data_IF_150965345682
#
_entry.id   IF_150965345682
#
_cell.length_a   1.000
_cell.length_b   1.000
_cell.length_c   1.000
_cell.angle_alpha   90.00
_cell.angle_beta   90.00
_cell.angle_gamma   90.00
#
_symmetry.space_group_name_H-M   'P 1'
#
loop_
_entity.id
_entity.type
_entity.pdbx_description
1 polymer ?
#
# COMPACT_ATOMS: atom_id res chain seq x y z
N UNK A 1 -47.75 -26.93 16.41
CA UNK A 1 -46.70 -26.90 15.30
C UNK A 1 -47.83 -27.16 13.87
N UNK A 2 -47.26 -26.05 12.88
CA UNK A 2 -47.89 -26.83 11.69
C UNK A 2 -46.70 -27.23 11.27
N UNK A 3 -46.37 -28.26 10.66
CA UNK A 3 -45.63 -29.00 9.50
C UNK A 3 -46.34 -28.94 8.08
N UNK A 4 -45.62 -28.55 7.15
CA UNK A 4 -46.12 -29.14 5.87
C UNK A 4 -45.48 -27.38 5.08
N UNK A 5 -45.00 -26.68 5.52
CA UNK A 5 -44.41 -25.31 3.91
C UNK A 5 -43.82 -26.72 3.10
N UNK A 6 -44.14 -26.90 1.84
CA UNK A 6 -43.36 -27.42 0.58
C UNK A 6 -43.06 -26.05 -0.31
N UNK A 7 -41.31 -25.83 0.31
CA UNK A 7 -40.81 -24.70 0.16
C UNK A 7 -40.44 -25.13 -1.42
N UNK A 8 -40.55 -24.45 -2.57
CA UNK A 8 -40.37 -25.28 -4.10
C UNK A 8 -39.67 -24.19 -4.55
N UNK A 9 -38.07 -23.79 -4.40
CA UNK A 9 -37.50 -22.65 -4.93
C UNK A 9 -37.69 -23.03 -6.58
N UNK A 10 -38.09 -22.77 -6.95
CA UNK A 10 -37.78 -22.10 -8.61
C UNK A 10 -37.16 -20.46 -8.84
N UNK A 11 -35.85 -21.09 -9.34
CA UNK A 11 -35.26 -20.00 -10.32
C UNK A 11 -36.03 -18.91 -11.24
N UNK A 12 -36.53 -17.70 -10.93
CA UNK A 12 -38.10 -17.01 -12.08
C UNK A 12 -36.42 -15.91 -12.27
N UNK A 13 -35.76 -16.35 -13.35
CA UNK A 13 -35.18 -15.06 -13.80
C UNK A 13 -35.74 -13.63 -14.31
N UNK A 14 -35.13 -12.58 -13.88
CA UNK A 14 -35.98 -11.31 -13.69
C UNK A 14 -36.35 -11.30 -15.29
N UNK A 15 -38.24 -11.00 -15.50
CA UNK A 15 -38.67 -11.09 -16.71
C UNK A 15 -38.46 -9.91 -17.09
N UNK A 16 -38.49 -9.02 -16.32
CA UNK A 16 -38.15 -7.13 -16.56
C UNK A 16 -36.61 -6.66 -17.03
N UNK A 17 -35.75 -7.86 -16.80
CA UNK A 17 -34.25 -7.39 -17.46
C UNK A 17 -34.43 -6.80 -18.91
N UNK A 18 -34.24 -5.78 -19.05
CA UNK A 18 -33.42 -5.05 -20.67
C UNK A 18 -35.11 -5.37 -21.42
N UNK A 19 -36.36 -5.23 -20.50
CA UNK A 19 -37.95 -4.58 -20.97
C UNK A 19 -37.83 -3.10 -21.01
N UNK A 20 -38.35 -2.43 -21.96
CA UNK A 20 -38.94 -1.15 -22.23
C UNK A 20 -40.09 -1.06 -21.00
N UNK A 21 -40.15 0.47 -20.48
CA UNK A 21 -41.14 0.73 -19.85
C UNK A 21 -42.34 0.91 -20.41
N UNK A 22 -43.41 0.18 -19.54
CA UNK A 22 -44.21 -0.02 -19.89
C UNK A 22 -44.53 -1.75 -20.64
N UNK A 23 -43.72 -2.55 -20.50
CA UNK A 23 -43.85 -4.09 -20.61
C UNK A 23 -44.67 -4.76 -19.84
N UNK A 24 -46.22 -5.11 -20.26
CA UNK A 24 -46.83 -5.73 -19.11
C UNK A 24 -46.71 -7.28 -19.12
N UNK A 25 -45.78 -7.97 -18.22
CA UNK A 25 -45.34 -9.39 -17.81
C UNK A 25 -47.23 -9.94 -17.29
N UNK A 26 -47.49 -11.26 -18.37
CA UNK A 26 -48.47 -11.86 -17.99
C UNK A 26 -48.58 -13.30 -17.27
N UNK A 27 -48.26 -13.05 -15.87
CA UNK A 27 -47.94 -14.66 -15.31
C UNK A 27 -49.14 -15.73 -15.37
N UNK A 28 -48.78 -16.89 -16.13
CA UNK A 28 -49.53 -18.03 -16.54
C UNK A 28 -50.51 -18.86 -15.53
N UNK A 29 -49.65 -18.84 -14.00
CA UNK A 29 -50.29 -19.14 -12.85
C UNK A 29 -50.67 -18.20 -11.82
N UNK A 30 -51.94 -18.15 -11.50
CA UNK A 30 -52.55 -17.74 -10.32
C UNK A 30 -51.56 -18.13 -9.47
N UNK A 31 -51.00 -17.33 -8.37
CA UNK A 31 -50.31 -17.95 -7.23
C UNK A 31 -51.58 -17.42 -6.34
N UNK A 32 -52.12 -18.44 -5.59
CA UNK A 32 -52.82 -18.29 -5.01
C UNK A 32 -52.02 -17.94 -3.02
N UNK A 33 -52.38 -17.16 -2.32
CA UNK A 33 -51.64 -16.40 -1.44
C UNK A 33 -50.37 -15.60 -1.50
N UNK A 34 -49.65 -15.19 -2.29
CA UNK A 34 -49.06 -13.97 -2.40
C UNK A 34 -48.87 -13.09 -2.39
N UNK A 35 -47.88 -12.47 -0.90
CA UNK A 35 -47.92 -11.18 -0.52
C UNK A 35 -46.51 -10.56 -1.22
N UNK A 36 -46.78 -9.31 -2.04
CA UNK A 36 -45.66 -8.32 -2.19
C UNK A 36 -45.71 -7.51 -1.57
N UNK A 37 -44.81 -7.40 -1.04
CA UNK A 37 -44.13 -6.23 -0.44
C UNK A 37 -42.96 -5.41 -0.93
N UNK A 38 -43.23 -4.12 -1.16
CA UNK A 38 -42.45 -3.16 -2.16
C UNK A 38 -41.75 -2.41 -0.76
N UNK A 39 -39.83 -2.87 -1.43
CA UNK A 39 -39.18 -1.89 -0.51
C UNK A 39 -38.34 -1.49 -0.85
N UNK A 40 -38.31 0.02 -0.42
CA UNK A 40 -37.27 0.72 -1.00
C UNK A 40 -35.94 0.86 -0.56
N UNK A 41 -34.84 -0.01 -1.14
CA UNK A 41 -33.74 0.08 -1.10
C UNK A 41 -32.90 1.43 -0.81
N UNK A 42 -32.75 2.52 -0.03
CA UNK A 42 -32.55 3.47 -0.42
C UNK A 42 -31.12 3.50 0.29
N UNK A 43 -29.77 3.24 -0.53
CA UNK A 43 -28.36 3.58 -0.42
C UNK A 43 -28.08 4.88 -0.80
N UNK A 44 -26.89 5.79 0.52
CA UNK A 44 -27.02 6.77 0.49
C UNK A 44 -25.10 6.64 0.37
N UNK A 45 -24.55 7.11 -0.47
CA UNK A 45 -22.81 7.43 -0.45
C UNK A 45 -22.51 8.53 0.62
N UNK A 46 -21.91 8.34 1.90
CA UNK A 46 -21.74 9.57 2.42
C UNK A 46 -20.57 9.49 2.18
N UNK A 47 -20.00 10.82 1.80
CA UNK A 47 -18.75 11.55 1.82
C UNK A 47 -17.60 12.05 2.49
N UNK A 48 -16.83 12.06 3.10
CA UNK A 48 -15.93 12.93 4.45
C UNK A 48 -15.80 14.23 3.62
N UNK A 49 -17.01 15.51 3.83
CA UNK A 49 -16.57 16.87 3.05
C UNK A 49 -15.59 17.41 3.77
N UNK A 50 -15.58 17.25 5.75
CA UNK A 50 -14.56 18.41 5.98
C UNK A 50 -14.18 18.17 7.17
N UNK A 51 -12.83 18.10 7.38
CA UNK A 51 -11.79 17.95 8.92
C UNK A 51 -11.65 19.35 9.31
N UNK A 52 -11.69 19.27 10.60
CA UNK A 52 -11.35 20.47 11.66
C UNK A 52 -10.43 19.55 12.61
N UNK A 53 -9.22 19.68 12.19
CA UNK A 53 -8.16 20.04 13.23
C UNK A 53 -7.79 20.95 14.48
N UNK A 54 -7.88 20.86 15.27
CA UNK A 54 -7.35 21.88 16.64
C UNK A 54 -6.18 21.21 17.63
N UNK A 55 -5.07 21.53 17.62
CA UNK A 55 -4.25 21.58 18.68
C UNK A 55 -4.26 22.47 19.71
N UNK A 56 -3.84 21.64 20.87
CA UNK A 56 -4.02 22.59 22.32
C UNK A 56 -2.31 22.60 22.59
N UNK A 57 -1.92 24.34 22.97
CA UNK A 57 -0.79 24.36 23.70
C UNK A 57 -1.02 24.99 25.00
N UNK A 58 -0.63 24.68 25.86
CA UNK A 58 -0.59 24.26 27.76
C UNK A 58 -2.45 24.40 27.73
N UNK A 59 -3.12 23.73 27.56
CA UNK A 59 -4.49 23.61 27.35
C UNK A 59 -5.20 24.44 26.63
N UNK A 60 -4.67 25.58 26.16
CA UNK A 60 -5.45 25.96 25.01
C UNK A 60 -5.62 26.05 23.44
N UNK A 61 -6.68 25.70 22.81
CA UNK A 61 -6.63 25.65 21.61
C UNK A 61 -6.44 26.82 20.46
N UNK A 62 -6.03 26.02 19.86
CA UNK A 62 -5.05 26.81 18.53
C UNK A 62 -6.67 27.04 17.63
N UNK A 63 -5.86 28.24 16.85
CA UNK A 63 -6.96 28.23 15.25
C UNK A 63 -7.15 26.77 14.99
N UNK A 64 -7.64 26.54 14.02
CA UNK A 64 -7.90 25.17 13.72
C UNK A 64 -7.17 25.26 12.35
N UNK A 65 -6.94 24.01 11.71
CA UNK A 65 -6.40 23.67 10.54
C UNK A 65 -8.11 23.23 10.18
N UNK A 66 -8.47 23.32 8.75
CA UNK A 66 -9.36 23.03 8.00
C UNK A 66 -8.98 22.48 6.68
N UNK A 67 -9.76 21.37 6.51
CA UNK A 67 -9.01 20.54 5.51
C UNK A 67 -10.86 20.06 4.69
N UNK A 68 -11.41 20.31 3.41
CA UNK A 68 -12.06 20.81 2.70
C UNK A 68 -11.92 19.59 1.45
N UNK A 69 -12.88 18.63 1.17
CA UNK A 69 -12.85 17.63 0.33
C UNK A 69 -13.77 17.38 -0.84
N UNK A 70 -13.40 16.73 -1.97
CA UNK A 70 -14.33 17.38 -3.01
C UNK A 70 -14.27 16.41 -4.13
N UNK A 71 -15.49 15.56 -4.88
CA UNK A 71 -15.23 14.46 -5.19
C UNK A 71 -16.28 14.71 -6.63
N UNK A 72 -15.58 15.19 -7.08
CA UNK A 72 -15.69 16.04 -8.45
C UNK A 72 -15.75 15.28 -10.12
N UNK A 73 -16.18 14.22 -9.81
CA UNK A 73 -16.19 13.29 -11.06
C UNK A 73 -16.88 12.54 -11.41
N UNK A 74 -17.55 12.63 -12.79
CA UNK A 74 -18.63 11.86 -13.36
C UNK A 74 -17.92 10.74 -13.82
N UNK A 75 -16.89 10.27 -14.01
CA UNK A 75 -16.54 8.65 -14.03
C UNK A 75 -16.40 7.91 -12.98
N UNK A 76 -16.07 8.68 -12.00
CA UNK A 76 -16.03 7.76 -10.33
C UNK A 76 -16.65 8.47 -9.18
N UNK A 77 -15.71 7.71 -8.12
CA UNK A 77 -16.40 8.43 -6.56
C UNK A 77 -15.35 8.40 -5.82
N UNK A 78 -13.92 8.63 -6.01
CA UNK A 78 -13.00 8.69 -5.90
C UNK A 78 -12.66 10.24 -5.26
N UNK A 79 -11.64 10.60 -4.04
CA UNK A 79 -11.48 12.18 -3.47
C UNK A 79 -10.79 13.11 -5.01
N UNK A 80 -11.41 13.79 -5.91
CA UNK A 80 -10.30 14.71 -6.48
C UNK A 80 -9.67 15.85 -6.12
N UNK A 81 -10.24 16.50 -4.80
CA UNK A 81 -9.81 17.61 -4.42
C UNK A 81 -9.92 17.61 -3.19
N UNK A 82 -8.44 17.89 -2.56
CA UNK A 82 -8.11 18.67 -1.06
C UNK A 82 -7.69 19.97 -1.00
N UNK A 83 -8.48 20.57 -0.13
CA UNK A 83 -8.02 21.77 0.80
C UNK A 83 -7.78 22.05 1.69
N UNK A 84 -6.67 22.15 2.37
CA UNK A 84 -6.39 22.36 3.55
C UNK A 84 -5.91 23.82 3.46
N UNK A 85 -6.73 24.59 4.52
CA UNK A 85 -6.46 26.02 4.93
C UNK A 85 -5.80 25.90 6.50
N UNK A 86 -4.46 26.06 6.73
CA UNK A 86 -3.92 26.62 8.17
C UNK A 86 -4.59 27.70 9.00
N UNK A 87 -3.73 28.04 10.03
CA UNK A 87 -4.41 28.63 11.03
C UNK A 87 -4.08 29.66 10.73
N UNK A 88 -2.86 30.14 9.56
CA UNK A 88 -2.23 31.52 8.87
C UNK A 88 -3.02 31.79 8.03
N UNK A 89 -4.10 31.07 7.86
CA UNK A 89 -4.75 31.47 6.67
C UNK A 89 -4.31 30.90 4.93
N UNK A 90 -2.91 30.53 5.05
CA UNK A 90 -2.31 29.87 4.21
C UNK A 90 -3.08 28.76 3.79
N UNK A 91 -3.47 28.26 1.99
CA UNK A 91 -3.77 27.20 1.63
C UNK A 91 -2.68 26.54 0.68
N UNK A 92 -3.27 25.15 0.77
CA UNK A 92 -2.75 24.14 0.07
C UNK A 92 -3.89 23.08 -0.64
N UNK A 93 -3.62 23.13 -1.75
CA UNK A 93 -4.62 22.52 -2.56
C UNK A 93 -4.07 21.34 -3.35
N UNK A 94 -4.51 19.84 -2.76
CA UNK A 94 -4.00 18.68 -3.51
C UNK A 94 -5.12 18.61 -4.40
N UNK A 95 -4.76 18.07 -5.73
CA UNK A 95 -5.43 17.64 -7.09
C UNK A 95 -5.01 16.07 -7.23
N UNK A 96 -6.10 14.96 -7.33
CA UNK A 96 -6.17 13.76 -7.59
C UNK A 96 -5.82 13.72 -9.09
N UNK A 97 -5.26 12.83 -9.77
CA UNK A 97 -5.88 12.24 -11.01
C UNK A 97 -5.87 10.81 -11.00
N UNK A 98 -6.83 9.98 -11.70
CA UNK A 98 -6.96 8.27 -11.63
C UNK A 98 -6.76 7.96 -12.65
N UNK A 99 -7.30 6.37 -12.98
CA UNK A 99 -7.24 5.69 -14.04
C UNK A 99 -7.90 6.05 -14.95
N UNK A 100 -9.24 6.57 -14.83
CA UNK A 100 -10.10 7.30 -15.67
C UNK A 100 -9.37 8.65 -16.34
N UNK A 101 -9.20 9.65 -15.56
CA UNK A 101 -8.76 10.98 -15.71
C UNK A 101 -7.02 10.82 -16.91
N UNK A 102 -6.42 10.07 -16.65
CA UNK A 102 -5.04 9.23 -16.92
C UNK A 102 -5.50 8.34 -18.39
N UNK A 103 -6.53 8.02 -18.94
CA UNK A 103 -6.79 7.35 -19.69
C UNK A 103 -5.89 5.99 -19.56
N UNK A 104 -5.66 5.76 -18.26
CA UNK A 104 -4.96 4.07 -18.37
C UNK A 104 -6.14 3.21 -18.49
N UNK A 105 -6.25 2.51 -19.63
CA UNK A 105 -7.24 1.42 -20.01
C UNK A 105 -6.86 -0.01 -19.38
N UNK A 106 -5.68 0.21 -19.79
CA UNK A 106 -5.55 -1.09 -18.41
C UNK A 106 -5.65 -1.44 -17.49
N UNK A 107 -5.56 -0.34 -16.19
CA UNK A 107 -6.16 -0.16 -15.27
C UNK A 107 -7.10 -0.06 -14.81
N UNK A 108 -7.64 0.81 -15.66
CA UNK A 108 -9.42 0.71 -15.38
C UNK A 108 -10.19 -0.92 -15.72
N UNK A 109 -9.71 -1.41 -16.94
CA UNK A 109 -10.34 -2.94 -17.11
C UNK A 109 -9.84 -3.83 -16.34
N UNK A 110 -8.47 -3.23 -15.12
CA UNK A 110 -8.44 -4.15 -13.91
C UNK A 110 -9.32 -4.29 -13.26
N UNK A 111 -10.23 -2.91 -12.93
CA UNK A 111 -10.58 -2.13 -11.74
C UNK A 111 -9.60 -2.02 -10.93
N UNK A 112 -8.43 -1.01 -11.40
CA UNK A 112 -7.42 -0.39 -10.73
C UNK A 112 -7.65 0.90 -10.68
N UNK A 113 -8.26 1.18 -10.25
CA UNK A 113 -9.25 2.69 -10.41
C UNK A 113 -9.30 3.15 -9.15
N UNK A 114 -8.98 2.82 -8.15
CA UNK A 114 -8.90 4.07 -6.75
C UNK A 114 -7.49 4.04 -6.43
N UNK A 115 -6.41 3.92 -7.36
CA UNK A 115 -4.94 4.92 -6.66
C UNK A 115 -4.98 6.12 -7.77
N UNK A 116 -4.72 7.13 -7.07
CA UNK A 116 -4.21 8.28 -7.60
C UNK A 116 -3.32 7.97 -8.58
N UNK A 117 -3.16 8.49 -9.91
CA UNK A 117 -1.83 8.12 -10.96
C UNK A 117 -0.73 10.00 -10.74
N UNK A 118 -2.02 10.61 -10.37
CA UNK A 118 -1.05 11.99 -10.16
C UNK A 118 -1.61 12.72 -9.56
N UNK A 119 -0.98 13.55 -8.90
CA UNK A 119 -1.02 14.27 -7.38
C UNK A 119 -0.18 15.27 -7.58
N UNK A 120 -0.90 16.88 -7.69
CA UNK A 120 -0.62 17.94 -8.02
C UNK A 120 -1.34 18.75 -6.55
N UNK A 121 0.02 19.45 -6.16
CA UNK A 121 -0.01 20.49 -4.89
C UNK A 121 0.32 22.03 -5.36
N UNK A 122 -0.85 22.97 -4.99
CA UNK A 122 -0.99 24.43 -5.29
C UNK A 122 -0.52 24.62 -3.75
N UNK A 123 0.19 25.70 -3.66
CA UNK A 123 -0.21 26.86 -2.31
C UNK A 123 -0.08 28.20 -2.27
N UNK A 124 -1.34 28.97 -1.50
CA UNK A 124 -1.61 29.77 -1.71
C UNK A 124 -1.79 30.50 -0.80
N UNK A 125 -1.20 31.77 -0.63
CA UNK A 125 -0.98 32.79 0.65
C UNK A 125 -2.67 33.04 1.14
N UNK A 126 -3.19 33.37 0.69
CA UNK A 126 -4.63 33.34 1.22
C UNK A 126 -6.02 32.98 0.25
N UNK A 127 -7.09 32.81 0.14
CA UNK A 127 -8.49 32.49 -0.56
C UNK A 127 -8.56 33.37 -2.13
N UNK A 128 -8.08 34.21 -1.92
CA UNK A 128 -7.69 35.49 -2.91
C UNK A 128 -6.89 35.29 -3.96
N UNK A 129 -5.91 34.22 -3.71
CA UNK A 129 -4.47 34.13 -4.43
C UNK A 129 -5.04 33.05 -5.15
N UNK A 130 -4.14 32.98 -7.06
CA UNK A 130 -4.13 32.31 -7.71
C UNK A 130 -3.67 30.87 -7.57
N UNK A 131 -2.89 30.82 -6.50
CA UNK A 131 -1.72 29.75 -6.23
C UNK A 131 -0.88 29.19 -7.27
N UNK A 132 0.56 28.66 -6.46
CA UNK A 132 1.42 28.15 -7.30
C UNK A 132 1.61 27.05 -7.14
N UNK A 133 1.74 26.10 -8.19
CA UNK A 133 2.21 24.87 -7.76
C UNK A 133 3.32 24.31 -7.64
N UNK A 134 3.52 23.57 -6.11
CA UNK A 134 4.72 23.57 -5.02
C UNK A 134 5.16 21.99 -5.45
N UNK A 135 4.46 21.02 -5.97
CA UNK A 135 4.26 19.99 -6.28
C UNK A 135 4.10 18.95 -7.21
N UNK A 136 4.38 18.57 -8.27
CA UNK A 136 3.79 17.34 -9.01
C UNK A 136 3.91 16.18 -8.99
N UNK A 137 3.61 15.18 -9.07
CA UNK A 137 4.14 13.66 -8.96
C UNK A 137 3.41 12.66 -10.51
N UNK A 138 3.59 11.82 -11.22
CA UNK A 138 3.03 11.28 -11.45
C UNK A 138 3.51 9.94 -11.43
N UNK A 139 2.69 8.66 -11.18
CA UNK A 139 3.36 6.81 -11.17
C UNK A 139 2.61 6.66 -12.33
N UNK A 140 3.72 6.53 -13.02
CA UNK A 140 3.72 5.15 -14.46
C UNK A 140 3.06 3.91 -14.48
N UNK A 141 2.89 3.35 -15.34
CA UNK A 141 2.48 1.96 -15.18
C UNK A 141 2.63 1.44 -16.89
N UNK A 142 3.62 1.67 -17.64
CA UNK A 142 4.02 1.68 -18.80
C UNK A 142 4.18 0.48 -19.10
N UNK A 143 4.43 -0.77 -18.53
CA UNK A 143 4.93 -2.43 -19.02
C UNK A 143 3.30 -2.60 -19.44
N UNK A 144 3.23 -3.22 -20.52
CA UNK A 144 2.22 -3.92 -20.85
C UNK A 144 2.11 -4.96 -20.88
N UNK A 145 3.27 -5.83 -20.02
CA UNK A 145 2.98 -7.45 -19.37
C UNK A 145 2.16 -7.42 -17.84
N UNK A 146 2.42 -6.15 -17.20
CA UNK A 146 1.56 -6.53 -15.79
C UNK A 146 1.25 -4.88 -15.41
N UNK A 147 0.23 -4.83 -14.06
CA UNK A 147 -0.54 -3.76 -13.72
C UNK A 147 0.26 -3.12 -12.58
N UNK A 148 1.69 -3.36 -12.68
CA UNK A 148 2.37 -3.06 -11.62
C UNK A 148 2.98 -1.49 -12.11
N UNK A 149 3.46 -0.59 -10.67
CA UNK A 149 3.88 0.64 -10.84
C UNK A 149 5.34 0.73 -11.98
N UNK A 150 5.64 1.40 -12.83
CA UNK A 150 7.33 1.22 -13.55
C UNK A 150 8.11 2.54 -13.24
N UNK A 151 7.47 3.58 -13.05
CA UNK A 151 8.05 4.80 -12.21
C UNK A 151 7.17 5.90 -11.48
N UNK A 152 8.28 6.54 -10.70
CA UNK A 152 7.63 7.63 -10.44
C UNK A 152 8.39 9.00 -11.04
N UNK A 153 7.69 10.20 -11.68
CA UNK A 153 8.24 11.34 -12.18
C UNK A 153 7.96 12.22 -11.15
N UNK A 154 9.08 13.35 -10.87
CA UNK A 154 8.19 14.43 -10.30
C UNK A 154 8.66 15.67 -11.13
N UNK A 155 7.61 16.83 -10.99
CA UNK A 155 7.81 17.97 -12.64
C UNK A 155 8.53 18.99 -11.61
N UNK A 156 9.45 19.93 -12.85
CA UNK A 156 10.04 20.75 -12.68
C UNK A 156 8.85 21.74 -12.31
N UNK A 157 9.24 23.19 -11.56
CA UNK A 157 7.83 23.90 -10.82
C UNK A 157 7.80 25.19 -11.86
N UNK A 158 8.96 25.15 -12.67
CA UNK A 158 8.97 26.63 -13.88
C UNK A 158 8.13 25.76 -14.84
N UNK A 159 8.54 24.52 -15.24
CA UNK A 159 8.44 23.90 -16.48
C UNK A 159 7.47 22.70 -16.46
N UNK A 160 6.49 22.57 -16.23
CA UNK A 160 5.13 21.27 -15.65
C UNK A 160 5.20 20.53 -16.85
N UNK A 161 5.96 20.50 -18.11
CA UNK A 161 5.57 19.67 -19.08
C UNK A 161 6.76 18.66 -19.51
N UNK A 162 7.96 19.10 -18.85
CA UNK A 162 9.29 18.02 -18.55
C UNK A 162 9.01 17.18 -17.68
N UNK A 163 8.79 15.73 -16.62
CA UNK A 163 8.87 14.92 -15.68
C UNK A 163 10.15 14.52 -15.36
N UNK A 164 11.07 14.58 -14.18
CA UNK A 164 12.00 13.70 -14.12
C UNK A 164 11.65 12.74 -13.55
N UNK A 165 12.40 11.31 -13.74
CA UNK A 165 12.38 9.96 -13.10
C UNK A 165 12.89 9.95 -11.62
N UNK A 166 12.19 10.35 -10.40
CA UNK A 166 12.66 9.89 -9.33
C UNK A 166 13.39 8.71 -8.80
N UNK A 167 12.32 7.69 -9.25
CA UNK A 167 12.72 6.30 -9.02
C UNK A 167 12.02 5.45 -10.59
N UNK A 168 12.78 4.15 -11.13
CA UNK A 168 12.22 3.42 -11.71
C UNK A 168 12.27 1.74 -11.44
N UNK A 169 11.06 1.57 -11.21
CA UNK A 169 10.80 0.18 -10.71
C UNK A 169 11.28 -1.03 -11.98
N UNK A 170 12.46 -0.99 -12.11
CA UNK A 170 12.68 -1.80 -12.93
C UNK A 170 12.64 -3.68 -13.08
N UNK A 171 12.26 -4.22 -12.17
CA UNK A 171 12.11 -5.84 -12.20
C UNK A 171 11.56 -5.95 -10.68
N UNK A 172 10.38 -6.75 -11.63
CA UNK A 172 9.62 -7.47 -10.14
C UNK A 172 9.42 -9.14 -10.52
N UNK A 173 8.96 -9.88 -9.49
CA UNK A 173 9.01 -11.10 -9.72
C UNK A 173 8.08 -11.94 -10.08
N UNK A 174 6.95 -13.00 -9.82
CA UNK A 174 6.34 -13.38 -10.58
C UNK A 174 5.03 -13.48 -9.17
N UNK A 175 5.70 -13.11 -8.17
CA UNK A 175 4.00 -12.60 -7.13
C UNK A 175 3.94 -11.18 -7.51
N UNK A 176 4.83 -10.74 -7.70
CA UNK A 176 4.48 -9.08 -8.07
C UNK A 176 5.40 -8.15 -7.07
N UNK A 177 6.07 -8.93 -6.25
CA UNK A 177 7.38 -8.35 -5.41
C UNK A 177 8.52 -7.79 -6.58
N UNK A 178 9.11 -6.22 -5.66
CA UNK A 178 10.09 -5.26 -6.26
C UNK A 178 11.19 -5.57 -5.98
N UNK A 179 12.06 -6.47 -7.12
CA UNK A 179 13.66 -7.25 -6.97
C UNK A 179 14.59 -5.71 -7.67
N UNK A 180 14.13 -4.97 -8.38
CA UNK A 180 15.01 -4.34 -8.35
C UNK A 180 14.64 -2.64 -8.58
N UNK A 181 14.64 -1.61 -8.35
CA UNK A 181 14.70 -0.15 -8.66
C UNK A 181 15.61 0.21 -9.01
N UNK A 182 15.86 1.51 -9.36
CA UNK A 182 17.21 2.44 -9.67
C UNK A 182 16.21 3.79 -9.64
N UNK A 183 17.04 4.52 -8.58
CA UNK A 183 16.64 5.97 -8.27
C UNK A 183 17.08 6.94 -8.78
N UNK A 184 17.19 8.59 -8.63
CA UNK A 184 17.37 9.58 -9.26
C UNK A 184 18.40 9.49 -9.94
N UNK A 185 19.17 9.27 -8.99
CA UNK A 185 21.25 9.18 -8.97
C UNK A 185 21.49 8.15 -9.86
N UNK A 186 20.50 7.49 -10.87
CA UNK A 186 20.57 6.28 -11.57
C UNK A 186 21.36 5.27 -10.56
N UNK A 187 21.60 5.39 -9.42
CA UNK A 187 21.91 4.39 -8.83
C UNK A 187 20.66 2.91 -8.57
N UNK A 188 21.11 1.73 -9.03
CA UNK A 188 20.38 0.50 -8.64
C UNK A 188 20.31 0.05 -7.21
N UNK A 189 19.27 -0.77 -7.15
CA UNK A 189 19.02 -1.65 -5.54
C UNK A 189 18.11 -2.62 -5.78
N UNK A 190 19.01 -3.63 -5.61
CA UNK A 190 17.89 -5.07 -5.56
C UNK A 190 17.63 -5.74 -4.09
N UNK A 191 16.45 -5.92 -4.18
CA UNK A 191 15.70 -6.30 -2.67
C UNK A 191 15.54 -8.02 -3.38
N UNK A 192 15.84 -9.19 -2.82
CA UNK A 192 15.90 -10.82 -2.59
C UNK A 192 14.49 -10.74 -1.32
N UNK A 193 13.70 -11.38 -1.83
CA UNK A 193 12.82 -12.08 -1.35
C UNK A 193 12.84 -13.62 -1.00
N UNK A 194 12.61 -13.91 0.49
CA UNK A 194 12.78 -15.26 1.10
C UNK A 194 11.38 -15.44 1.90
N UNK A 195 11.79 -16.83 2.33
CA UNK A 195 10.17 -16.88 3.04
C UNK A 195 9.15 -17.53 2.09
N UNK A 196 9.42 -18.31 1.09
CA UNK A 196 8.59 -18.30 -0.18
C UNK A 196 7.83 -17.37 -0.47
N UNK A 197 9.27 -16.31 -0.55
CA UNK A 197 8.51 -15.00 -1.64
C UNK A 197 7.96 -13.81 -0.60
N UNK A 198 7.78 -14.17 0.29
CA UNK A 198 6.63 -13.63 0.94
C UNK A 198 7.63 -12.17 1.99
N UNK A 199 8.88 -12.35 2.21
CA UNK A 199 9.43 -11.30 2.98
C UNK A 199 10.76 -10.40 2.26
N UNK A 200 11.48 -9.76 2.49
CA UNK A 200 12.49 -9.28 1.76
C UNK A 200 13.44 -9.62 2.74
N UNK A 201 14.57 -10.31 2.12
CA UNK A 201 15.54 -11.04 3.07
C UNK A 201 17.13 -10.61 2.64
N UNK A 202 17.05 -9.78 1.99
CA UNK A 202 18.04 -8.51 1.57
C UNK A 202 18.25 -7.46 0.68
N UNK A 203 18.41 -6.58 1.27
CA UNK A 203 18.53 -5.08 0.60
C UNK A 203 20.03 -4.80 0.09
N UNK A 204 20.46 -4.71 -1.40
CA UNK A 204 21.52 -4.28 -1.46
C UNK A 204 21.84 -3.46 -2.48
N UNK A 205 22.39 -2.32 -2.14
CA UNK A 205 22.22 -0.74 -2.70
C UNK A 205 23.66 -1.13 -3.34
N UNK A 206 23.68 -0.04 -4.55
CA UNK A 206 24.62 0.33 -6.07
C UNK A 206 24.74 -0.95 -6.96
N UNK A 207 23.95 -2.02 -6.84
CA UNK A 207 24.28 -2.85 -7.97
C UNK A 207 23.21 -3.49 -8.62
N UNK A 208 23.14 -3.95 -9.77
CA UNK A 208 22.10 -4.55 -10.73
C UNK A 208 22.31 -6.05 -10.08
N UNK A 209 20.40 -6.74 -10.01
CA UNK A 209 20.37 -7.75 -10.11
C UNK A 209 20.84 -9.04 -10.75
N UNK A 210 21.05 -8.32 -11.94
CA UNK A 210 22.30 -9.45 -13.36
C UNK A 210 23.51 -9.58 -12.90
N UNK A 211 24.19 -8.56 -11.87
CA UNK A 211 25.67 -8.68 -11.34
C UNK A 211 25.69 -9.57 -10.77
N UNK A 212 24.56 -10.02 -9.65
CA UNK A 212 24.71 -10.74 -8.73
C UNK A 212 24.85 -12.86 -9.16
N UNK A 213 25.36 -13.13 -8.94
CA UNK A 213 25.26 -14.58 -9.29
C UNK A 213 23.90 -15.66 -8.80
N UNK A 214 23.06 -15.89 -9.27
CA UNK A 214 22.00 -16.63 -8.83
C UNK A 214 22.07 -17.81 -8.00
N UNK A 215 23.29 -18.21 -7.59
CA UNK A 215 23.54 -19.35 -6.69
C UNK A 215 23.85 -18.96 -5.34
N UNK A 216 24.05 -17.60 -5.61
CA UNK A 216 24.35 -16.48 -4.36
C UNK A 216 23.24 -16.08 -3.66
N UNK A 217 22.09 -15.56 -4.83
CA UNK A 217 20.47 -15.34 -4.30
C UNK A 217 19.51 -16.83 -3.73
N UNK A 218 20.11 -17.54 -4.60
CA UNK A 218 19.75 -19.20 -4.14
C UNK A 218 19.70 -19.93 -2.61
N UNK A 219 21.09 -19.88 -2.58
CA UNK A 219 21.65 -19.99 -1.25
C UNK A 219 20.70 -19.18 0.00
N UNK A 220 20.95 -17.83 -0.35
CA UNK A 220 20.08 -17.41 0.98
C UNK A 220 18.17 -17.10 0.77
N UNK A 221 17.99 -17.85 -0.26
CA UNK A 221 16.16 -17.88 -0.07
C UNK A 221 15.98 -19.59 0.33
N UNK A 222 16.97 -20.33 0.06
CA UNK A 222 16.79 -21.73 0.37
C UNK A 222 16.84 -21.88 2.21
N UNK A 223 18.07 -21.42 2.29
CA UNK A 223 18.17 -20.69 4.02
C UNK A 223 16.71 -19.96 5.23
N UNK A 224 16.16 -19.40 4.15
CA UNK A 224 15.45 -18.70 5.08
C UNK A 224 14.28 -19.09 4.37
N UNK A 225 13.86 -20.15 3.69
CA UNK A 225 12.69 -21.00 3.66
C UNK A 225 12.79 -22.29 4.53
N UNK A 226 14.21 -22.56 5.08
CA UNK A 226 13.94 -23.91 5.95
C UNK A 226 14.08 -23.15 6.79
N UNK A 227 14.13 -22.03 7.67
CA UNK A 227 14.18 -21.30 8.89
C UNK A 227 12.55 -21.00 9.03
N UNK A 228 11.66 -20.64 8.06
CA UNK A 228 10.38 -20.37 7.80
C UNK A 228 9.70 -21.75 8.52
N UNK A 229 10.16 -23.13 7.93
CA UNK A 229 9.66 -24.21 8.11
C UNK A 229 10.14 -25.06 9.41
N UNK A 230 10.93 -24.38 10.31
CA UNK A 230 11.35 -24.68 11.81
C UNK A 230 10.45 -23.76 12.43
N UNK A 231 9.86 -22.74 12.36
CA UNK A 231 8.22 -22.22 13.05
C UNK A 231 9.05 -20.57 13.89
N UNK A 232 8.82 -20.79 14.83
CA UNK A 232 8.36 -19.41 15.40
C UNK A 232 9.52 -19.74 16.58
N UNK A 233 10.56 -18.94 16.78
CA UNK A 233 11.80 -19.22 17.81
C UNK A 233 12.82 -19.70 17.20
N UNK A 234 12.53 -20.50 16.43
CA UNK A 234 13.97 -21.48 16.09
C UNK A 234 15.00 -21.38 16.57
N UNK A 235 16.18 -22.30 16.35
CA UNK A 235 17.52 -21.56 15.85
C UNK A 235 18.01 -20.82 14.28
N UNK A 236 17.95 -19.58 14.07
CA UNK A 236 18.76 -19.05 13.12
C UNK A 236 20.15 -18.99 12.39
N UNK A 237 20.78 -20.02 13.30
CA UNK A 237 22.22 -19.91 13.42
C UNK A 237 22.48 -20.10 11.67
N UNK A 238 21.98 -20.93 11.06
CA UNK A 238 21.80 -21.14 10.04
C UNK A 238 21.78 -19.88 8.91
N UNK A 239 20.82 -20.03 9.01
CA UNK A 239 20.11 -18.04 7.90
C UNK A 239 21.46 -17.45 8.38
N UNK A 240 21.46 -16.89 9.40
CA UNK A 240 22.87 -16.02 9.85
C UNK A 240 24.35 -16.07 9.20
N UNK A 241 24.34 -17.56 9.30
CA UNK A 241 25.41 -18.12 8.66
C UNK A 241 25.42 -17.81 6.68
N UNK A 242 24.40 -18.09 6.58
CA UNK A 242 24.08 -18.15 5.13
C UNK A 242 23.82 -16.49 4.47
N UNK A 243 23.54 -15.74 5.32
CA UNK A 243 23.80 -14.30 5.30
C UNK A 243 25.02 -13.71 5.10
N UNK A 244 25.66 -13.84 6.00
CA UNK A 244 27.61 -13.41 6.29
C UNK A 244 28.39 -14.08 5.33
N UNK A 245 27.92 -15.55 4.99
CA UNK A 245 28.56 -15.54 3.52
C UNK A 245 28.37 -14.91 1.98
N UNK A 246 26.69 -14.37 2.27
CA UNK A 246 26.34 -13.87 1.08
C UNK A 246 26.93 -12.31 1.03
N UNK A 247 27.13 -11.70 2.05
CA UNK A 247 27.87 -10.24 2.24
C UNK A 247 29.36 -10.62 2.20
N UNK A 248 29.92 -12.08 2.18
CA UNK A 248 31.19 -11.71 1.77
C UNK A 248 31.61 -12.32 0.79
N UNK A 249 30.86 -12.25 -0.19
CA UNK A 249 30.43 -12.67 -1.78
C UNK A 249 30.15 -11.19 -2.21
N UNK A 250 29.95 -10.55 -1.47
CA UNK A 250 29.69 -8.58 -2.13
C UNK A 250 30.34 -7.31 -1.31
N UNK A 251 31.49 -7.89 -1.29
CA UNK A 251 32.21 -7.01 -0.31
C UNK A 251 32.21 -5.43 -0.52
N UNK A 252 32.19 -5.24 -1.86
CA UNK A 252 31.72 -3.75 -2.33
C UNK A 252 30.48 -2.98 -2.18
N UNK A 253 29.88 -4.01 -1.55
CA UNK A 253 28.40 -3.14 -1.48
C UNK A 253 27.58 -3.18 -0.40
N UNK A 254 26.46 -2.11 0.15
CA UNK A 254 26.57 -1.93 1.05
C UNK A 254 25.02 -2.99 1.30
N UNK A 255 24.67 -3.79 2.25
CA UNK A 255 23.55 -4.58 2.29
C UNK A 255 23.48 -4.94 3.52
N UNK A 256 21.67 -4.71 3.74
CA UNK A 256 21.17 -5.12 5.04
C UNK A 256 20.66 -6.68 4.57
N UNK A 257 20.45 -6.96 5.72
CA UNK A 257 19.66 -8.67 5.90
C UNK A 257 18.56 -8.39 7.01
N UNK A 258 17.75 -9.41 6.60
CA UNK A 258 16.24 -9.15 7.48
C UNK A 258 16.42 -10.78 7.33
N UNK A 259 15.87 -11.09 9.19
CA UNK A 259 15.51 -12.28 9.71
C UNK A 259 13.73 -12.45 10.38
N UNK A 260 13.21 -12.78 10.50
CA UNK A 260 11.95 -12.95 10.43
C UNK A 260 11.29 -14.45 11.47
N UNK A 261 10.35 -14.11 12.23
CA UNK A 261 9.70 -15.32 13.02
C UNK A 261 8.42 -15.08 11.92
N UNK A 262 7.67 -15.64 11.47
CA UNK A 262 6.69 -15.76 10.59
C UNK A 262 5.25 -15.35 11.33
N UNK A 263 4.71 -14.71 11.31
CA UNK A 263 3.25 -14.15 12.34
C UNK A 263 3.32 -13.23 13.18
N UNK A 264 4.78 -13.03 13.79
CA UNK A 264 5.46 -11.71 14.83
C UNK A 264 5.95 -11.06 13.72
N UNK A 265 6.77 -11.00 12.85
CA UNK A 265 7.80 -9.71 12.88
C UNK A 265 8.82 -10.22 12.72
N UNK A 266 9.90 -9.19 12.19
CA UNK A 266 11.28 -8.69 12.29
C UNK A 266 11.91 -9.19 13.67
N UNK A 267 12.71 -10.66 13.33
CA UNK A 267 13.41 -11.21 14.41
C UNK A 267 14.96 -10.20 14.57
N UNK A 268 15.65 -10.17 13.12
CA UNK A 268 17.10 -9.78 13.05
C UNK A 268 17.07 -8.69 12.00
N UNK A 269 17.61 -7.33 12.49
CA UNK A 269 18.06 -6.74 11.11
C UNK A 269 19.63 -6.68 11.08
N UNK A 270 20.87 -6.86 10.00
CA UNK A 270 22.20 -6.88 9.90
C UNK A 270 22.62 -5.74 9.03
N UNK A 271 22.33 -4.03 9.07
CA UNK A 271 23.02 -3.28 8.52
C UNK A 271 24.20 -3.63 7.62
N UNK A 272 24.66 -2.41 7.23
CA UNK A 272 25.78 -2.52 6.25
C UNK A 272 26.97 -2.29 7.67
N UNK A 273 26.89 -1.58 8.80
CA UNK A 273 28.40 -1.66 9.65
C UNK A 273 28.07 -3.18 10.06
N UNK A 274 27.36 -3.89 9.99
CA UNK A 274 27.75 -5.31 10.60
C UNK A 274 26.82 -5.29 12.30
N UNK A 275 26.90 -4.69 12.77
CA UNK A 275 26.04 -4.26 13.87
C UNK A 275 24.69 -4.54 14.01
N UNK A 276 24.06 -6.15 14.17
CA UNK A 276 22.80 -6.45 14.30
C UNK A 276 21.88 -6.32 15.26
N UNK A 277 20.72 -6.12 15.18
CA UNK A 277 19.44 -5.31 16.05
C UNK A 277 18.75 -6.80 16.26
N UNK A 278 18.67 -7.00 17.02
CA UNK A 278 17.76 -8.18 17.70
C UNK A 278 16.27 -7.94 18.24
N UNK A 279 15.55 -8.13 17.65
CA UNK A 279 14.10 -8.12 18.24
C UNK A 279 13.68 -8.81 18.85
N UNK A 280 12.53 -8.30 19.92
CA UNK A 280 12.45 -9.82 21.08
C UNK A 280 10.58 -9.23 21.04
N UNK A 281 10.16 -9.74 21.24
CA UNK A 281 8.47 -10.00 21.39
C UNK A 281 8.27 -10.29 22.78
N UNK A 282 6.77 -9.69 23.33
CA UNK A 282 6.32 -9.94 24.52
C UNK A 282 5.67 -11.60 24.15
N UNK A 283 4.86 -12.25 24.57
CA UNK A 283 3.57 -13.55 24.34
C UNK A 283 2.82 -12.89 23.60
N UNK A 284 1.89 -11.45 23.40
CA UNK A 284 1.38 -10.98 22.77
C UNK A 284 1.64 -10.94 21.72
N UNK A 285 2.89 -11.24 20.93
CA UNK A 285 3.75 -10.67 19.64
C UNK A 285 3.84 -9.23 19.48
N UNK A 286 3.93 -8.59 20.70
CA UNK A 286 4.18 -6.99 20.66
C UNK A 286 5.88 -7.15 20.47
N UNK A 287 5.96 -6.00 20.09
CA UNK A 287 7.94 -5.07 19.96
C UNK A 287 8.11 -5.32 21.07
N UNK A 288 8.94 -5.58 22.80
CA UNK A 288 9.48 -5.45 23.78
C UNK A 288 10.71 -4.77 23.31
N UNK A 289 11.66 -5.55 23.02
CA UNK A 289 13.52 -5.01 23.43
C UNK A 289 13.88 -5.04 21.73
N UNK A 290 14.46 -4.01 21.85
CA UNK A 290 15.55 -4.16 20.64
C UNK A 290 17.08 -4.06 21.19
N UNK A 291 17.85 -5.47 20.57
CA UNK A 291 18.61 -5.46 21.20
C UNK A 291 20.23 -5.51 20.21
N UNK A 292 21.36 -5.38 20.75
CA UNK A 292 22.51 -5.29 19.87
C UNK A 292 22.72 -6.64 19.61
N UNK A 293 23.47 -7.20 18.62
CA UNK A 293 24.05 -8.80 18.58
C UNK A 293 23.94 -9.89 18.63
N UNK A 294 22.73 -9.78 19.80
CA UNK A 294 22.23 -11.13 21.02
C UNK A 294 20.91 -10.90 21.57
N UNK A 295 20.12 -11.70 21.68
CA UNK A 295 19.14 -11.62 22.57
C UNK A 295 19.29 -10.79 24.11
N UNK A 296 20.71 -11.66 24.62
CA UNK A 296 21.66 -11.03 25.45
C UNK A 296 22.05 -9.93 25.81
N UNK A 297 22.61 -9.13 24.09
CA UNK A 297 23.39 -8.12 24.54
C UNK A 297 22.59 -6.78 24.81
N UNK A 298 23.54 -5.90 24.11
CA UNK A 298 23.40 -4.48 24.57
C UNK A 298 21.38 -3.95 24.54
N UNK A 299 21.09 -3.54 25.44
CA UNK A 299 20.02 -2.91 25.43
C UNK A 299 20.13 -1.39 24.59
N UNK A 300 19.22 -1.80 23.19
CA UNK A 300 19.12 -0.60 22.49
C UNK A 300 17.72 0.24 22.43
N UNK A 301 16.76 -0.56 22.92
CA UNK A 301 15.22 0.06 22.87
C UNK A 301 14.57 -0.75 23.95
N UNK A 302 13.35 -0.03 24.62
CA UNK A 302 12.59 -1.50 25.22
C UNK A 302 11.36 -0.66 25.28
N UNK A 303 10.01 -1.27 25.06
CA UNK A 303 8.58 -1.05 24.98
C UNK A 303 7.98 -1.01 26.21
N UNK A 304 7.28 -0.62 26.50
CA UNK A 304 5.96 -1.15 27.87
C UNK A 304 4.58 -0.29 27.53
N UNK A 305 3.78 -1.53 27.47
CA UNK A 305 2.35 -1.63 27.56
C UNK A 305 1.62 -1.95 28.39
N UNK A 306 1.23 -0.35 29.18
CA UNK A 306 -0.25 -0.63 30.15
C UNK A 306 -1.57 -0.72 30.06
N UNK A 307 -2.16 -1.25 30.14
CA UNK A 307 -3.89 -1.54 30.04
C UNK A 307 -4.40 -0.92 30.69
N UNK A 308 -5.34 -0.09 30.90
CA UNK A 308 -6.36 0.67 31.54
C UNK A 308 -7.26 -0.53 32.33
N UNK A 309 -7.67 -0.86 33.21
CA UNK A 309 -8.67 -1.97 33.68
C UNK A 309 -9.72 -0.91 34.32
#
# INVERSE_FOLDING_TARGET
ILLDANNVEKSNPNHCYQKPLGYQLVHQYAIENLDIVEYDNISYQKYLKTVISTDYMNNQPMKPTVTENSYDSNLHYQLTKEIQTYSDNKINETYFSYAHEKNNTKLINANIVGVPLEITVSAKQNAGDYGKIISKKETKYDNPAHLLPTSVLSYDLKDNTSGSTEVAYDQYDSNGNLQQYTGKDKISTVIIWGYNNTQPIAKIEDIKLTAIQQSYITAIVNASNTDAAAGTNNDESSLLSAFTTFRGQLPNHQITTYSYDPLIGVRSITPPSGIREVYLYDPAGRLKEIRENHQTGRLVKEFKYNYKN
#
